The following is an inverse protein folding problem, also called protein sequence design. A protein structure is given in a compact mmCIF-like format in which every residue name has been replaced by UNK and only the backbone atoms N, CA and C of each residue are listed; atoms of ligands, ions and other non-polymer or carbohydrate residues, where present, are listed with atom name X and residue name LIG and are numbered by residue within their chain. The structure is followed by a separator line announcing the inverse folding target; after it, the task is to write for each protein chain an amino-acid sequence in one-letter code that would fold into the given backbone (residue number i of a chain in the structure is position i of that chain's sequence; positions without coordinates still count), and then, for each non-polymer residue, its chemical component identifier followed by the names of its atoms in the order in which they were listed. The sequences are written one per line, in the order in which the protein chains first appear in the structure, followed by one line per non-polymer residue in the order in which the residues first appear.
data_IF_513767880300
#
_entry.id   IF_513767880300
#
_cell.length_a   1.000
_cell.length_b   1.000
_cell.length_c   1.000
_cell.angle_alpha   90.00
_cell.angle_beta   90.00
_cell.angle_gamma   90.00
#
_symmetry.space_group_name_H-M   'P 1'
#
loop_
_entity.id
_entity.type
_entity.pdbx_description
1 polymer ?
#
# COMPACT_ATOMS: atom_id res chain seq x y z
N UNK A 1 -29.77 -10.57 -15.23
CA UNK A 1 -28.62 -9.49 -16.05
C UNK A 1 -27.85 -10.21 -16.67
N UNK A 2 -27.30 -10.06 -18.08
CA UNK A 2 -26.53 -10.99 -18.95
C UNK A 2 -25.05 -10.32 -18.81
N UNK A 3 -23.67 -10.93 -18.93
CA UNK A 3 -22.34 -10.54 -18.65
C UNK A 3 -22.45 -9.44 -19.48
N UNK A 4 -22.81 -9.65 -20.77
CA UNK A 4 -22.48 -7.91 -21.41
C UNK A 4 -23.70 -6.57 -21.16
N UNK A 5 -24.34 -7.19 -20.13
CA UNK A 5 -25.07 -5.88 -19.42
C UNK A 5 -24.65 -5.38 -18.35
N UNK A 6 -23.72 -6.77 -17.83
CA UNK A 6 -22.94 -6.04 -16.77
C UNK A 6 -21.75 -5.35 -16.93
N UNK A 7 -21.33 -5.48 -17.70
CA UNK A 7 -19.76 -4.76 -18.00
C UNK A 7 -20.48 -3.11 -19.22
N UNK A 8 -21.15 -2.78 -19.25
CA UNK A 8 -21.71 -2.05 -19.65
C UNK A 8 -22.61 -1.24 -18.58
N UNK A 9 -22.75 -2.04 -17.57
CA UNK A 9 -23.30 -0.73 -15.80
C UNK A 9 -21.98 -0.41 -15.40
N UNK A 10 -20.90 -1.60 -15.12
CA UNK A 10 -19.48 -1.18 -14.98
C UNK A 10 -18.84 0.40 -15.64
N UNK A 11 -18.55 0.05 -16.85
CA UNK A 11 -18.07 1.07 -17.76
C UNK A 11 -18.56 2.58 -17.78
N UNK A 12 -19.80 2.31 -17.40
CA UNK A 12 -20.87 3.53 -17.26
C UNK A 12 -21.02 4.39 -15.35
N UNK A 13 -21.30 3.22 -14.67
CA UNK A 13 -21.44 4.18 -13.36
C UNK A 13 -20.48 4.59 -12.97
N UNK A 14 -19.02 3.71 -13.55
CA UNK A 14 -17.54 4.47 -12.55
C UNK A 14 -17.47 6.17 -12.43
N UNK A 15 -17.83 6.42 -14.22
CA UNK A 15 -17.70 8.42 -14.65
C UNK A 15 -18.89 9.16 -13.78
N UNK A 16 -19.85 8.25 -13.59
CA UNK A 16 -20.37 8.88 -13.19
C UNK A 16 -20.73 8.69 -11.47
N UNK A 17 -20.27 7.67 -10.98
CA UNK A 17 -19.45 8.05 -9.43
C UNK A 17 -18.81 8.71 -9.26
N UNK A 18 -17.74 8.75 -9.94
CA UNK A 18 -16.69 10.21 -9.68
C UNK A 18 -17.11 12.03 -10.96
N UNK A 19 -18.65 11.81 -10.76
CA UNK A 19 -19.05 13.20 -11.12
C UNK A 19 -18.53 13.79 -12.22
N UNK A 20 -18.21 12.86 -13.65
CA UNK A 20 -18.04 13.45 -14.99
C UNK A 20 -19.49 13.13 -15.64
N UNK A 21 -19.97 12.36 -15.04
CA UNK A 21 -21.52 12.56 -16.10
C UNK A 21 -22.81 12.92 -14.89
N UNK A 22 -23.44 13.26 -15.34
CA UNK A 22 -24.66 13.43 -15.07
C UNK A 22 -25.89 12.45 -14.74
N UNK A 23 -26.65 12.20 -13.74
CA UNK A 23 -28.30 11.18 -13.93
C UNK A 23 -28.39 11.35 -15.07
N UNK A 24 -28.89 12.00 -15.93
CA UNK A 24 -29.39 12.02 -17.32
C UNK A 24 -28.52 10.91 -17.91
N UNK A 25 -27.16 11.31 -18.11
CA UNK A 25 -26.44 11.10 -19.11
C UNK A 25 -26.06 9.16 -19.12
N UNK A 26 -26.16 9.44 -17.57
CA UNK A 26 -25.98 7.74 -16.88
C UNK A 26 -27.77 6.89 -17.40
N UNK A 27 -28.49 7.52 -16.94
CA UNK A 27 -29.71 6.99 -17.65
C UNK A 27 -29.90 6.51 -18.62
N UNK A 28 -29.68 7.39 -19.81
CA UNK A 28 -29.66 7.20 -21.09
C UNK A 28 -28.70 6.25 -21.21
N UNK A 29 -27.68 5.67 -20.92
CA UNK A 29 -26.94 4.69 -21.30
C UNK A 29 -26.98 3.39 -20.87
N UNK A 30 -27.93 3.01 -19.54
CA UNK A 30 -28.23 2.11 -19.02
C UNK A 30 -29.16 1.84 -18.44
N UNK A 31 -30.19 2.83 -18.43
CA UNK A 31 -31.52 2.91 -18.14
C UNK A 31 -32.22 3.51 -16.88
N UNK A 32 -33.02 4.32 -16.89
CA UNK A 32 -33.70 5.05 -15.69
C UNK A 32 -33.63 3.85 -13.82
N UNK A 33 -33.02 4.53 -13.50
CA UNK A 33 -33.03 4.16 -11.71
C UNK A 33 -34.35 3.85 -11.45
N UNK A 34 -34.45 2.22 -11.13
CA UNK A 34 -35.92 2.07 -10.02
C UNK A 34 -35.52 2.61 -8.85
N UNK A 35 -35.11 3.21 -8.04
CA UNK A 35 -34.22 4.29 -7.10
C UNK A 35 -34.95 5.33 -7.24
N UNK A 36 -34.62 5.96 -8.72
CA UNK A 36 -35.05 7.06 -9.09
C UNK A 36 -33.48 7.89 -8.91
N UNK A 37 -33.47 9.56 -9.80
CA UNK A 37 -32.54 10.60 -9.96
C UNK A 37 -32.02 10.84 -8.54
N UNK A 38 -32.87 11.26 -7.45
CA UNK A 38 -32.24 11.71 -6.54
C UNK A 38 -31.12 10.74 -5.72
N UNK A 39 -31.42 8.99 -5.38
CA UNK A 39 -31.14 8.10 -5.19
C UNK A 39 -29.47 8.09 -5.50
N UNK A 40 -29.75 8.29 -6.94
CA UNK A 40 -28.38 8.25 -7.80
C UNK A 40 -27.28 9.20 -7.25
N UNK A 41 -27.71 10.63 -7.57
CA UNK A 41 -26.93 11.61 -6.86
C UNK A 41 -26.61 11.42 -5.72
N UNK A 42 -27.17 10.84 -4.40
CA UNK A 42 -26.64 10.46 -3.25
C UNK A 42 -26.20 9.78 -3.30
N UNK A 43 -26.03 9.00 -3.95
CA UNK A 43 -24.74 7.73 -4.07
C UNK A 43 -23.74 8.14 -4.49
N UNK A 44 -23.51 8.91 -5.58
CA UNK A 44 -22.16 9.13 -6.04
C UNK A 44 -21.82 10.15 -4.86
N UNK A 45 -22.47 11.08 -4.27
CA UNK A 45 -22.00 11.90 -3.28
C UNK A 45 -20.95 11.22 -2.04
N UNK A 46 -21.89 9.83 -1.59
CA UNK A 46 -21.71 9.09 -0.77
C UNK A 46 -20.21 8.38 -1.44
N UNK A 47 -19.98 7.74 -2.68
CA UNK A 47 -18.99 7.03 -2.87
C UNK A 47 -17.83 8.07 -3.06
N UNK A 48 -18.24 9.06 -3.42
CA UNK A 48 -16.51 10.56 -2.97
C UNK A 48 -16.52 10.23 -1.99
N UNK A 49 -17.47 11.04 -0.58
CA UNK A 49 -17.23 10.99 0.77
C UNK A 49 -16.40 10.05 1.09
N UNK A 50 -17.07 8.36 1.12
CA UNK A 50 -16.38 7.13 1.65
C UNK A 50 -14.78 7.06 0.97
N UNK A 51 -14.46 7.49 -0.36
CA UNK A 51 -12.93 7.31 -1.09
C UNK A 51 -12.14 8.42 -0.12
N UNK A 52 -12.79 9.47 -0.27
CA UNK A 52 -11.76 10.50 0.81
C UNK A 52 -11.49 10.12 1.88
N UNK A 53 -12.81 9.45 2.42
CA UNK A 53 -12.65 8.75 3.95
C UNK A 53 -11.40 7.54 4.19
N UNK A 54 -11.70 6.71 2.98
CA UNK A 54 -10.70 5.34 3.13
C UNK A 54 -9.49 6.24 2.77
N UNK A 55 -9.30 7.06 2.15
CA UNK A 55 -7.36 7.59 1.52
C UNK A 55 -6.98 8.56 3.11
N UNK A 56 -8.06 9.24 3.66
CA UNK A 56 -7.87 9.94 4.73
C UNK A 56 -6.93 8.78 6.05
N UNK A 57 -8.16 7.56 6.66
CA UNK A 57 -7.81 6.78 7.05
C UNK A 57 -6.34 6.33 7.25
N UNK A 58 -6.40 5.32 5.83
CA UNK A 58 -5.64 4.48 5.63
C UNK A 58 -3.81 4.94 5.34
N UNK A 59 -4.12 6.34 4.85
CA UNK A 59 -2.68 7.31 4.89
C UNK A 59 -3.34 8.29 5.85
N UNK A 60 -3.33 7.86 6.82
CA UNK A 60 -3.02 9.26 7.71
C UNK A 60 -1.76 9.21 8.40
N UNK A 61 -0.79 8.91 8.40
CA UNK A 61 0.64 9.58 8.63
C UNK A 61 1.02 10.16 7.34
N UNK A 62 0.74 9.43 6.08
CA UNK A 62 0.90 10.68 4.72
C UNK A 62 0.44 11.97 4.81
N UNK A 63 -0.80 11.98 5.16
CA UNK A 63 -1.59 13.15 5.77
C UNK A 63 -0.72 14.20 6.39
N UNK A 64 -0.69 13.68 7.49
CA UNK A 64 0.13 14.16 8.61
C UNK A 64 1.39 14.82 8.12
N UNK A 65 2.38 14.06 7.62
CA UNK A 65 3.85 14.95 7.06
C UNK A 65 3.38 15.62 5.82
N UNK A 66 2.22 15.69 4.77
CA UNK A 66 1.82 16.30 3.91
C UNK A 66 1.38 17.65 4.69
N UNK A 67 0.26 17.42 5.38
CA UNK A 67 0.17 19.02 6.17
C UNK A 67 1.55 19.27 6.45
N UNK A 68 2.34 18.98 7.32
CA UNK A 68 3.30 19.72 8.01
C UNK A 68 4.47 20.03 7.30
N UNK A 69 4.66 19.86 5.54
CA UNK A 69 5.33 20.33 4.78
C UNK A 69 4.54 21.56 3.84
N UNK A 70 3.38 21.26 3.51
CA UNK A 70 2.40 21.80 2.17
C UNK A 70 1.36 21.91 3.16
N UNK A 71 0.70 22.91 4.10
CA UNK A 71 -0.29 22.88 4.49
C UNK A 71 -1.82 23.24 3.67
N UNK A 72 -2.69 23.04 3.79
CA UNK A 72 -3.69 22.29 2.73
C UNK A 72 -3.61 21.55 1.59
N UNK A 73 -2.11 20.97 1.41
CA UNK A 73 -1.74 20.46 -0.23
C UNK A 73 -3.08 19.32 -0.11
N UNK A 74 -3.24 18.53 1.55
CA UNK A 74 -3.90 16.88 1.50
C UNK A 74 -5.46 16.92 0.22
N UNK A 75 -6.42 17.75 0.54
CA UNK A 75 -7.68 17.98 -0.08
C UNK A 75 -7.46 17.78 -1.52
N UNK A 76 -6.43 18.64 -2.27
CA UNK A 76 -6.23 18.60 -3.31
C UNK A 76 -5.27 17.10 -4.00
N UNK A 77 -4.90 16.65 -3.04
CA UNK A 77 -4.25 15.75 -3.24
C UNK A 77 -5.00 14.23 -3.65
N UNK A 78 -5.98 14.08 -2.87
CA UNK A 78 -7.30 13.19 -2.41
C UNK A 78 -7.81 13.18 -3.72
N UNK A 79 -8.49 14.92 -4.13
CA UNK A 79 -9.39 15.05 -5.04
C UNK A 79 -8.83 14.71 -6.60
N UNK A 80 -7.38 14.72 -6.87
CA UNK A 80 -6.60 14.36 -8.27
C UNK A 80 -6.22 12.77 -8.15
N UNK A 81 -6.31 12.30 -7.25
CA UNK A 81 -6.12 10.47 -7.50
C UNK A 81 -7.70 10.31 -7.35
N UNK A 82 -8.42 10.64 -6.78
CA UNK A 82 -9.88 10.09 -7.01
C UNK A 82 -10.33 10.01 -8.48
N UNK A 83 -10.21 11.51 -9.52
CA UNK A 83 -10.11 11.45 -9.91
C UNK A 83 -9.49 11.09 -11.41
N UNK A 84 -8.22 10.57 -11.09
CA UNK A 84 -7.66 9.94 -12.16
C UNK A 84 -7.27 8.50 -11.51
N UNK A 85 -7.86 7.71 -10.48
CA UNK A 85 -7.64 6.54 -9.98
C UNK A 85 -9.02 5.91 -10.39
N UNK A 86 -10.22 6.03 -11.00
CA UNK A 86 -11.49 5.93 -11.26
C UNK A 86 -11.81 4.19 -11.59
N UNK A 87 -12.63 3.16 -10.32
CA UNK A 87 -12.80 2.09 -10.67
C UNK A 87 -11.80 1.16 -10.86
N UNK A 88 -10.59 1.40 -10.53
CA UNK A 88 -9.60 0.30 -11.04
C UNK A 88 -9.55 -1.13 -9.12
N UNK A 89 -9.99 -0.63 -8.70
CA UNK A 89 -10.24 -1.55 -7.37
C UNK A 89 -11.83 -1.89 -7.37
N UNK A 90 -11.79 -3.14 -7.69
CA UNK A 90 -12.98 -4.24 -7.35
C UNK A 90 -13.71 -4.26 -5.73
N UNK A 91 -12.68 -4.20 -4.77
CA UNK A 91 -12.76 -3.92 -3.57
C UNK A 91 -12.27 -2.23 -3.06
N UNK A 92 -13.01 -1.24 -2.13
CA UNK A 92 -12.94 -0.22 -1.43
C UNK A 92 -11.83 -0.32 -1.23
N UNK A 93 -11.02 -1.16 -0.33
CA UNK A 93 -10.00 -1.28 0.50
C UNK A 93 -8.99 -1.37 -0.22
N UNK A 94 -9.25 -1.53 -1.65
CA UNK A 94 -7.68 -1.43 -2.03
C UNK A 94 -7.62 -0.27 -2.53
N UNK A 95 -8.68 0.68 -2.71
CA UNK A 95 -8.74 2.00 -3.61
C UNK A 95 -7.29 2.93 -3.67
N UNK A 96 -6.57 2.69 -2.68
CA UNK A 96 -5.08 3.41 -2.10
C UNK A 96 -4.12 2.31 -2.69
N UNK A 97 -4.43 1.55 -3.14
CA UNK A 97 -3.58 0.87 -4.05
C UNK A 97 -1.77 1.25 -4.59
N UNK A 98 -2.24 2.78 -5.77
CA UNK A 98 -2.10 3.22 -6.32
C UNK A 98 -1.58 4.68 -5.89
N UNK A 99 -1.70 5.09 -4.87
CA UNK A 99 -1.84 6.52 -4.71
C UNK A 99 0.19 6.90 -4.79
N UNK A 100 1.00 6.12 -4.21
CA UNK A 100 2.20 6.19 -4.15
C UNK A 100 2.87 5.92 -5.39
N UNK A 101 2.30 5.61 -6.43
CA UNK A 101 2.98 5.40 -7.74
C UNK A 101 1.88 7.01 -8.06
N UNK A 102 0.80 7.31 -7.71
CA UNK A 102 0.45 8.63 -7.94
C UNK A 102 1.19 9.90 -7.49
N UNK A 103 1.77 9.77 -6.32
CA UNK A 103 2.69 10.78 -5.96
C UNK A 103 4.17 11.12 -6.43
N UNK A 104 4.68 9.50 -6.52
CA UNK A 104 5.61 10.20 -7.99
C UNK A 104 5.60 10.38 -8.87
N UNK A 105 4.59 10.36 -9.80
CA UNK A 105 4.51 10.74 -10.58
C UNK A 105 4.18 12.32 -10.99
N UNK A 106 3.46 12.58 -9.66
CA UNK A 106 2.81 14.10 -9.50
C UNK A 106 4.01 15.14 -9.63
N UNK A 107 5.29 14.36 -8.69
CA UNK A 107 6.15 14.94 -8.33
C UNK A 107 7.44 15.05 -9.20
N UNK A 108 7.37 14.06 -10.17
CA UNK A 108 8.11 14.04 -11.59
C UNK A 108 7.05 15.86 -12.50
N UNK A 109 6.20 15.91 -11.74
CA UNK A 109 5.65 17.56 -12.44
C UNK A 109 5.65 18.63 -11.68
N UNK A 110 6.14 18.29 -10.44
CA UNK A 110 6.16 19.29 -8.95
C UNK A 110 7.65 18.98 -8.41
N UNK A 111 8.86 18.86 -9.11
CA UNK A 111 9.97 18.59 -8.38
C UNK A 111 10.61 19.11 -6.68
N UNK A 112 9.80 19.99 -6.56
CA UNK A 112 9.96 20.23 -5.44
C UNK A 112 9.40 19.71 -4.04
N UNK A 113 8.52 18.86 -4.50
CA UNK A 113 7.64 18.23 -3.32
C UNK A 113 8.68 16.77 -2.83
N UNK A 114 8.84 16.68 -1.77
CA UNK A 114 9.59 15.57 -1.18
C UNK A 114 8.79 14.05 -1.55
N UNK A 115 9.98 13.26 -1.76
CA UNK A 115 10.06 11.43 -2.16
C UNK A 115 9.40 11.22 -0.80
N UNK A 116 9.50 11.51 0.15
CA UNK A 116 9.44 11.38 1.24
C UNK A 116 7.81 10.94 1.21
N UNK A 117 7.15 11.56 0.33
CA UNK A 117 5.35 11.33 0.72
C UNK A 117 5.17 10.18 -0.04
N UNK A 118 5.50 9.73 -1.21
CA UNK A 118 5.64 8.65 -1.80
C UNK A 118 5.76 7.93 -1.33
N UNK A 119 6.87 7.56 -0.78
CA UNK A 119 7.55 6.44 0.05
C UNK A 119 7.11 5.75 1.43
N UNK A 120 6.43 7.23 2.52
CA UNK A 120 5.51 7.09 3.14
C UNK A 120 4.38 6.13 2.90
N UNK A 121 3.94 6.26 1.66
CA UNK A 121 2.62 6.26 1.19
C UNK A 121 2.58 4.60 0.47
N UNK A 122 3.96 4.10 -0.04
CA UNK A 122 4.40 2.81 -0.35
C UNK A 122 4.47 2.00 0.97
N UNK A 123 4.98 2.58 1.80
CA UNK A 123 5.69 1.48 3.27
C UNK A 123 3.95 1.49 3.86
N UNK A 124 3.26 2.22 4.11
CA UNK A 124 1.80 2.29 4.64
C UNK A 124 0.75 1.14 4.00
N UNK A 125 0.72 1.45 2.64
CA UNK A 125 -0.15 0.59 2.17
C UNK A 125 0.28 -1.02 2.26
N UNK A 126 1.82 -1.07 1.67
CA UNK A 126 2.46 -2.65 2.14
C UNK A 126 2.22 -2.97 3.67
N UNK A 127 2.50 -1.91 4.11
CA UNK A 127 1.94 -2.60 5.95
C UNK A 127 0.60 -3.14 5.86
N UNK A 128 -0.63 -2.07 5.04
CA UNK A 128 -1.89 -2.94 4.99
C UNK A 128 -2.57 -3.84 4.19
N UNK A 129 -1.66 -4.20 3.12
CA UNK A 129 -1.68 -5.26 2.39
C UNK A 129 -0.93 -6.63 2.83
N UNK A 130 0.37 -6.27 3.36
CA UNK A 130 0.20 -7.41 4.17
C UNK A 130 -0.26 -8.19 5.83
N UNK A 131 -1.23 -7.29 5.97
CA UNK A 131 -1.76 -7.43 7.01
C UNK A 131 -3.06 -7.93 6.32
N UNK A 132 -4.00 -8.01 5.51
CA UNK A 132 -4.81 -7.70 5.17
C UNK A 132 -4.44 -9.48 3.97
N UNK A 133 -3.71 -10.07 3.86
CA UNK A 133 -3.03 -11.44 3.11
C UNK A 133 -4.18 -12.67 3.48
N UNK A 134 -4.21 -13.12 3.19
CA UNK A 134 -4.78 -14.92 3.20
C UNK A 134 -4.07 -15.60 4.05
N UNK A 135 -4.42 -16.30 4.99
CA UNK A 135 -3.41 -17.28 6.27
C UNK A 135 -3.28 -18.45 5.55
N UNK A 136 -4.43 -18.98 4.48
CA UNK A 136 -4.87 -19.77 3.73
C UNK A 136 -3.64 -20.07 2.49
N UNK A 137 -3.00 -20.44 2.07
CA UNK A 137 -2.25 -20.27 0.93
C UNK A 137 -2.46 -21.72 -0.50
N UNK A 138 -2.90 -21.09 -1.57
CA UNK A 138 -2.88 -22.29 -2.24
C UNK A 138 -1.47 -23.44 -2.68
N UNK A 139 -1.71 -24.01 -3.63
CA UNK A 139 -0.69 -24.97 -3.99
C UNK A 139 0.41 -24.48 -4.73
N UNK A 140 0.81 -23.42 -5.47
CA UNK A 140 1.51 -22.44 -5.84
C UNK A 140 1.98 -20.98 -5.11
N UNK A 141 1.67 -21.10 -3.80
CA UNK A 141 2.21 -20.45 -2.91
C UNK A 141 2.30 -21.01 -1.68
N UNK A 142 2.64 -21.85 -1.28
CA UNK A 142 2.47 -22.97 -0.36
C UNK A 142 3.25 -22.31 0.81
N UNK A 143 3.66 -21.06 0.90
CA UNK A 143 4.65 -20.10 1.86
C UNK A 143 3.60 -19.03 2.10
N UNK A 144 3.16 -18.28 0.93
CA UNK A 144 2.16 -17.37 1.35
C UNK A 144 3.13 -15.76 0.85
N UNK A 145 4.39 -16.63 0.43
CA UNK A 145 5.73 -15.04 0.27
C UNK A 145 5.28 -14.28 -0.55
N UNK A 146 4.71 -13.75 -1.48
CA UNK A 146 4.21 -13.00 -2.31
C UNK A 146 3.18 -12.13 -1.98
N UNK A 147 3.07 -12.07 -1.39
CA UNK A 147 1.60 -11.46 -0.59
C UNK A 147 1.42 -11.05 0.76
N UNK A 148 3.09 -11.29 1.60
CA UNK A 148 2.79 -10.72 2.83
C UNK A 148 4.08 -10.34 3.15
N UNK A 149 5.26 -10.77 2.34
CA UNK A 149 6.23 -9.98 2.30
C UNK A 149 6.47 -8.79 1.59
N UNK A 150 7.38 -7.65 1.67
CA UNK A 150 7.71 -6.45 0.77
C UNK A 150 8.84 -6.50 1.05
N UNK A 151 9.61 -6.49 -0.25
CA UNK A 151 11.43 -5.81 0.32
C UNK A 151 10.78 -4.43 -0.61
N UNK A 152 11.31 -3.92 0.10
CA UNK A 152 11.48 -2.25 -0.40
C UNK A 152 12.94 -1.61 -0.46
N UNK A 153 13.16 -0.64 -1.14
CA UNK A 153 14.51 0.29 -0.97
C UNK A 153 13.86 1.88 -0.69
N UNK A 154 14.02 2.76 0.09
CA UNK A 154 13.58 3.65 0.43
C UNK A 154 14.89 4.75 0.35
N UNK A 155 14.48 5.75 -0.15
CA UNK A 155 15.73 6.56 0.19
C UNK A 155 16.07 7.75 1.69
N UNK A 156 15.29 6.88 2.45
CA UNK A 156 14.85 7.36 3.82
C UNK A 156 14.74 6.22 4.62
N UNK A 157 14.46 6.80 6.09
CA UNK A 157 14.41 5.92 6.66
C UNK A 157 12.79 6.09 7.83
N UNK A 158 12.47 5.57 6.61
CA UNK A 158 10.63 5.72 6.36
C UNK A 158 10.48 4.64 7.64
N UNK A 159 10.43 3.65 7.50
CA UNK A 159 10.19 3.53 9.26
C UNK A 159 10.03 3.72 10.68
N UNK A 160 11.35 4.50 10.57
CA UNK A 160 11.89 5.46 11.83
C UNK A 160 10.65 6.87 11.71
N UNK A 161 10.26 7.13 10.72
CA UNK A 161 9.53 8.43 10.44
C UNK A 161 8.31 8.34 10.63
N UNK A 162 7.53 7.01 10.16
CA UNK A 162 6.26 6.43 11.03
C UNK A 162 6.03 6.18 12.33
N UNK A 163 7.31 6.41 12.65
CA UNK A 163 7.72 5.61 14.67
C UNK A 163 7.38 7.20 15.16
N UNK A 164 8.06 8.26 14.73
CA UNK A 164 8.19 9.53 15.15
C UNK A 164 7.25 10.66 14.75
N UNK A 165 6.45 10.11 13.77
CA UNK A 165 5.05 10.72 13.40
C UNK A 165 4.02 9.87 14.52
N UNK A 166 4.05 9.07 14.61
CA UNK A 166 3.23 8.67 15.57
C UNK A 166 3.09 8.95 17.19
N UNK A 167 4.54 8.64 17.42
CA UNK A 167 5.33 9.08 19.01
C UNK A 167 5.34 10.49 19.18
N UNK A 168 4.74 11.38 18.06
CA UNK A 168 5.62 12.59 18.32
C UNK A 168 4.57 13.24 17.78
N UNK A 169 3.23 13.57 17.61
CA UNK A 169 2.41 14.36 16.52
C UNK A 169 2.54 15.95 16.60
N UNK A 170 3.40 16.31 17.71
CA UNK A 170 3.35 17.53 18.22
C UNK A 170 4.82 17.92 18.09
N UNK A 171 5.75 17.51 17.63
CA UNK A 171 6.99 17.50 17.11
C UNK A 171 7.46 18.36 15.92
N UNK A 172 7.74 19.68 15.91
CA UNK A 172 8.50 20.29 14.67
C UNK A 172 8.62 19.44 13.38
N UNK A 173 8.85 20.26 12.43
CA UNK A 173 9.42 19.18 11.19
C UNK A 173 11.06 18.44 11.64
N UNK A 174 11.36 19.66 11.91
CA UNK A 174 12.79 19.75 12.27
C UNK A 174 13.72 18.64 12.88
N UNK A 175 12.77 18.38 13.93
CA UNK A 175 12.29 16.72 15.03
C UNK A 175 12.30 15.26 14.23
N UNK A 176 12.27 15.78 12.84
CA UNK A 176 11.38 14.32 12.12
C UNK A 176 12.84 13.92 11.51
N UNK A 177 12.96 12.24 11.06
CA UNK A 177 14.20 12.38 10.41
C UNK A 177 13.64 12.07 9.26
N UNK A 178 14.15 13.35 8.51
CA UNK A 178 13.94 13.33 7.01
C UNK A 178 14.72 13.57 5.87
N UNK A 179 16.06 13.61 6.36
CA UNK A 179 17.46 13.37 6.04
C UNK A 179 17.42 12.31 5.34
N UNK A 180 18.27 12.15 4.26
CA UNK A 180 17.80 10.74 3.05
C UNK A 180 19.22 9.82 4.20
N UNK A 181 18.49 8.17 4.26
CA UNK A 181 19.54 7.63 4.44
C UNK A 181 18.90 6.48 4.42
N UNK A 182 19.25 6.40 2.55
CA UNK A 182 19.23 4.88 2.04
C UNK A 182 18.96 3.37 2.86
N UNK A 183 17.74 2.76 3.07
CA UNK A 183 17.58 1.56 3.54
C UNK A 183 16.39 0.55 2.69
N UNK A 184 16.71 -0.55 2.88
CA UNK A 184 16.29 -2.00 2.63
C UNK A 184 15.41 -2.04 3.72
N UNK A 185 14.11 -2.72 3.45
CA UNK A 185 13.30 -2.75 4.68
C UNK A 185 12.88 -4.10 3.97
N UNK A 186 12.57 -4.96 5.04
CA UNK A 186 11.48 -6.21 4.60
C UNK A 186 10.68 -5.30 5.38
N UNK A 187 8.91 -5.93 4.93
CA UNK A 187 7.86 -5.11 5.52
C UNK A 187 7.05 -7.01 5.10
N UNK A 188 6.45 -7.00 6.67
CA UNK A 188 5.76 -8.31 6.65
C UNK A 188 4.74 -8.21 7.93
N UNK A 189 3.68 -9.41 7.65
CA UNK A 189 3.32 -10.32 8.77
C UNK A 189 3.67 -11.51 9.45
N UNK A 190 4.17 -11.77 10.72
CA UNK A 190 5.01 -12.55 11.16
C UNK A 190 3.82 -13.82 11.01
N UNK A 191 4.97 -14.99 10.83
CA UNK A 191 4.16 -16.10 10.46
C UNK A 191 3.93 -16.80 11.72
N UNK A 192 3.25 -17.58 12.05
CA UNK A 192 2.72 -18.30 13.26
C UNK A 192 3.85 -19.30 13.46
N UNK A 193 4.71 -18.79 14.64
CA UNK A 193 5.96 -19.29 15.73
C UNK A 193 4.99 -20.02 16.49
N UNK A 194 5.43 -21.24 16.56
CA UNK A 194 5.37 -22.31 17.65
C UNK A 194 3.68 -22.56 18.36
N UNK A 195 2.31 -22.07 17.36
CA UNK A 195 1.67 -22.25 17.75
C UNK A 195 0.64 -20.78 17.88
N UNK A 196 1.00 -19.64 18.17
CA UNK A 196 1.06 -18.81 19.18
C UNK A 196 0.39 -18.26 17.42
N UNK A 197 -1.12 -17.62 17.44
CA UNK A 197 -1.55 -16.87 16.55
C UNK A 197 -1.70 -15.60 16.90
N UNK A 198 -0.99 -14.62 16.27
CA UNK A 198 -0.61 -13.14 16.90
C UNK A 198 -2.22 -12.77 15.60
N UNK A 199 -2.78 -11.86 16.22
CA UNK A 199 -4.17 -11.36 15.37
C UNK A 199 -3.09 -10.46 14.47
N UNK A 200 -3.79 -10.19 13.49
CA UNK A 200 -3.30 -9.80 12.09
C UNK A 200 -2.34 -8.68 11.82
N UNK A 201 -3.08 -7.91 12.96
CA UNK A 201 -2.26 -5.81 13.14
C UNK A 201 -1.34 -6.66 13.74
N UNK A 202 -1.21 -7.53 14.82
CA UNK A 202 -0.36 -7.69 16.31
C UNK A 202 0.73 -8.18 15.29
N UNK A 203 0.72 -9.29 14.34
CA UNK A 203 1.74 -9.83 13.49
C UNK A 203 2.74 -8.76 12.25
N UNK A 204 1.87 -7.51 12.99
CA UNK A 204 2.69 -6.92 11.29
C UNK A 204 4.39 -6.53 12.27
N UNK A 205 5.23 -6.76 11.35
CA UNK A 205 6.67 -5.94 11.51
C UNK A 205 7.63 -5.76 10.27
N UNK A 206 8.73 -5.12 10.66
CA UNK A 206 9.60 -4.87 10.07
C UNK A 206 11.01 -4.72 10.25
N UNK A 207 11.58 -5.01 8.87
CA UNK A 207 13.28 -5.47 9.68
C UNK A 207 14.37 -4.86 8.58
N UNK A 208 15.30 -4.83 8.74
CA UNK A 208 17.14 -3.86 8.20
C UNK A 208 17.02 -5.26 7.58
N UNK A 209 17.40 -5.99 6.50
CA UNK A 209 17.97 -7.08 6.04
C UNK A 209 19.39 -7.20 6.14
N UNK A 210 20.30 -7.71 6.47
CA UNK A 210 22.06 -7.95 5.88
C UNK A 210 21.54 -8.79 4.87
N UNK A 211 23.08 -8.64 4.00
CA UNK A 211 23.44 -9.57 2.61
C UNK A 211 23.39 -10.50 2.61
N UNK A 212 23.17 -11.62 3.79
CA UNK A 212 22.82 -13.02 4.19
C UNK A 212 21.98 -13.39 4.03
N UNK A 213 20.66 -12.15 4.49
CA UNK A 213 19.03 -12.56 4.26
C UNK A 213 18.53 -11.66 3.65
N UNK A 214 19.09 -10.94 2.69
CA UNK A 214 18.53 -11.08 1.30
C UNK A 214 18.92 -12.02 0.13
N UNK A 215 20.26 -12.33 0.56
CA UNK A 215 20.98 -13.72 -0.86
C UNK A 215 20.13 -14.81 -0.18
N UNK A 216 19.35 -14.98 0.94
CA UNK A 216 18.47 -16.45 0.78
C UNK A 216 17.62 -16.35 0.53
N UNK A 217 16.52 -14.60 0.93
CA UNK A 217 15.44 -14.52 -0.04
C UNK A 217 15.49 -14.93 -1.01
N UNK A 218 16.68 -14.83 -1.71
CA UNK A 218 16.65 -14.28 -3.15
C UNK A 218 17.10 -15.90 -3.62
N UNK A 219 17.76 -16.62 -2.69
CA UNK A 219 17.52 -17.86 -3.84
C UNK A 219 16.26 -19.25 -3.37
N UNK A 220 15.24 -18.45 -2.38
CA UNK A 220 14.33 -19.12 -2.05
C UNK A 220 13.14 -18.89 -2.89
N UNK A 221 13.22 -17.79 -3.41
CA UNK A 221 12.78 -17.40 -4.94
C UNK A 221 13.37 -17.78 -5.97
N UNK A 222 14.35 -18.65 -6.16
CA UNK A 222 15.49 -19.16 -7.08
C UNK A 222 15.63 -18.12 -8.24
N UNK A 223 15.78 -16.89 -7.71
CA UNK A 223 16.52 -15.50 -8.34
C UNK A 223 17.88 -15.80 -8.14
N UNK A 224 18.82 -15.53 -9.14
CA UNK A 224 20.25 -15.27 -9.40
C UNK A 224 20.42 -14.18 -8.48
N UNK A 225 21.49 -14.59 -8.11
CA UNK A 225 22.33 -14.38 -6.87
C UNK A 225 23.34 -12.99 -7.71
N UNK A 226 23.25 -11.91 -7.19
CA UNK A 226 24.45 -10.46 -7.45
C UNK A 226 25.48 -11.27 -7.31
N UNK A 227 26.85 -10.55 -8.21
CA UNK A 227 28.09 -10.86 -7.44
C UNK A 227 28.56 -11.00 -5.91
N UNK A 228 28.03 -9.81 -5.34
CA UNK A 228 28.68 -9.82 -3.87
C UNK A 228 27.61 -10.39 -3.11
N UNK A 229 26.54 -11.14 -3.16
CA UNK A 229 25.54 -12.21 -2.54
C UNK A 229 26.25 -13.39 -3.17
N UNK A 230 26.61 -13.47 -4.38
CA UNK A 230 26.82 -15.26 -4.88
C UNK A 230 28.22 -15.95 -4.41
N UNK A 231 28.89 -14.63 -3.69
CA UNK A 231 30.64 -14.60 -2.74
C UNK A 231 30.38 -14.88 -1.52
N UNK A 232 28.80 -15.40 -1.11
CA UNK A 232 28.74 -15.96 0.53
C UNK A 232 28.68 -17.15 0.72
N UNK A 233 29.39 -17.49 1.96
CA UNK A 233 29.48 -19.13 2.06
C UNK A 233 28.30 -19.67 1.87
N UNK A 234 28.19 -21.17 2.18
CA UNK A 234 26.83 -22.05 2.62
C UNK A 234 26.60 -21.47 4.20
N UNK A 235 27.77 -21.53 4.81
CA UNK A 235 27.38 -21.25 6.22
C UNK A 235 26.57 -19.73 6.98
N UNK A 236 27.03 -18.30 6.08
CA UNK A 236 26.52 -17.60 5.78
C UNK A 236 24.66 -17.35 5.39
N UNK A 237 24.44 -18.07 4.64
CA UNK A 237 23.60 -18.52 4.04
C UNK A 237 22.54 -19.05 5.05
N UNK A 238 22.98 -20.22 5.83
CA UNK A 238 22.61 -20.67 6.42
C UNK A 238 21.61 -20.26 8.00
N UNK A 239 22.46 -18.87 8.17
CA UNK A 239 22.88 -18.32 9.55
C UNK A 239 21.47 -17.80 8.71
N UNK A 240 21.78 -16.49 7.51
CA UNK A 240 20.60 -15.48 7.24
C UNK A 240 19.12 -16.31 6.92
N UNK A 241 19.32 -17.75 6.31
CA UNK A 241 17.85 -18.23 6.69
C UNK A 241 17.35 -18.53 7.71
N UNK A 242 17.81 -18.84 8.93
CA UNK A 242 17.59 -19.43 10.16
C UNK A 242 17.29 -17.98 11.04
N UNK A 243 17.60 -17.40 10.80
CA UNK A 243 17.42 -15.60 11.63
C UNK A 243 16.38 -14.92 10.21
N UNK A 244 15.89 -15.27 9.41
CA UNK A 244 14.26 -15.00 8.92
C UNK A 244 13.64 -15.85 9.12
N UNK A 245 13.47 -17.25 9.63
CA UNK A 245 12.52 -18.25 10.04
C UNK A 245 12.41 -17.34 11.78
N UNK A 246 13.17 -17.48 12.22
CA UNK A 246 13.29 -16.59 13.73
C UNK A 246 12.54 -15.40 13.82
N UNK A 247 12.68 -14.55 13.00
CA UNK A 247 12.37 -13.42 12.65
C UNK A 247 10.83 -13.60 12.10
N UNK A 248 10.32 -14.73 11.55
CA UNK A 248 8.85 -15.24 11.42
C UNK A 248 8.63 -14.68 9.99
N UNK A 249 9.54 -13.93 9.20
CA UNK A 249 9.25 -14.17 7.80
C UNK A 249 9.21 -15.17 6.97
N UNK A 250 9.77 -16.35 7.45
CA UNK A 250 9.28 -17.35 6.79
C UNK A 250 9.78 -18.90 7.66
N UNK A 251 8.93 -19.83 7.10
CA UNK A 251 8.56 -21.15 7.79
C UNK A 251 9.93 -22.03 7.68
N UNK A 252 9.88 -22.55 8.96
CA UNK A 252 11.04 -23.83 9.48
C UNK A 252 10.64 -24.12 8.31
N UNK A 253 11.48 -25.14 7.23
CA UNK A 253 11.69 -26.11 6.81
C UNK A 253 11.62 -27.58 6.90
#
# INVERSE_FOLDING_TARGET
MSAPELERLYAAIGPFLFGERSVAELEASIGSSASGTDALDFYRVLVERNTKKILGELFSPVRELCERLHPGLWPELVADYARSHRGAARDPNWFGEHFSAFLAARREQRPEQSPLLEELADYVFCRFAASTAPDAFGPDDPEGFERRLFVRLYTAGIPELLVALRKRPEAPTSALPLAPRPSTVLIFRVHRVDGESFGAAAGMRWHRPDLAQLAALARRQGLELPPPMAALDAAQLERGLAALVKLGVLRAS
#
